data_IF_285179199685
#
_entry.id   IF_285179199685
#
_cell.length_a   1.000
_cell.length_b   1.000
_cell.length_c   1.000
_cell.angle_alpha   90.00
_cell.angle_beta   90.00
_cell.angle_gamma   90.00
#
_symmetry.space_group_name_H-M   'P 1'
#
loop_
_entity.id
_entity.type
_entity.pdbx_description
1 polymer ?
#
# COMPACT_ATOMS: atom_id res chain seq x y z
N UNK A 1 2.26 -23.08 -32.30
CA UNK A 1 2.86 -22.58 -31.12
C UNK A 1 2.08 -23.18 -30.20
N UNK A 2 3.60 -23.90 -29.27
CA UNK A 2 3.48 -24.52 -28.10
C UNK A 2 3.09 -23.65 -26.77
N UNK A 3 1.81 -24.11 -26.47
CA UNK A 3 1.87 -23.40 -24.75
C UNK A 3 2.12 -22.45 -24.09
N UNK A 4 1.27 -20.86 -24.43
CA UNK A 4 2.13 -19.58 -23.99
C UNK A 4 1.75 -20.01 -22.77
N UNK A 5 1.50 -20.78 -21.88
CA UNK A 5 1.02 -20.95 -20.40
C UNK A 5 2.02 -21.04 -19.28
N UNK A 6 2.08 -20.38 -18.17
CA UNK A 6 3.39 -20.64 -17.07
C UNK A 6 2.61 -21.26 -15.68
N UNK A 7 3.76 -21.87 -15.28
CA UNK A 7 2.74 -22.14 -14.33
C UNK A 7 2.98 -21.20 -13.07
N UNK A 8 1.86 -20.64 -12.47
CA UNK A 8 1.67 -19.56 -11.40
C UNK A 8 2.43 -20.17 -9.85
N UNK A 9 3.28 -19.18 -9.64
CA UNK A 9 3.83 -19.27 -8.50
C UNK A 9 2.98 -19.29 -7.25
N UNK A 10 3.39 -19.30 -6.38
CA UNK A 10 2.58 -19.79 -5.23
C UNK A 10 2.56 -17.86 -4.48
N UNK A 11 3.41 -17.11 -4.64
CA UNK A 11 3.88 -15.81 -4.43
C UNK A 11 2.85 -14.99 -4.99
N UNK A 12 2.88 -15.15 -6.65
CA UNK A 12 1.93 -14.37 -7.29
C UNK A 12 0.30 -14.96 -7.07
N UNK A 13 0.21 -16.02 -6.87
CA UNK A 13 -0.93 -16.51 -6.78
C UNK A 13 -1.96 -15.38 -5.15
N UNK A 14 -0.95 -16.05 -4.08
CA UNK A 14 -1.12 -15.24 -2.89
C UNK A 14 -1.13 -13.52 -3.22
N UNK A 15 -0.12 -12.99 -3.75
CA UNK A 15 -0.45 -11.28 -4.51
C UNK A 15 -1.88 -11.10 -4.77
N UNK A 16 -2.07 -12.08 -5.87
CA UNK A 16 -3.40 -11.76 -6.61
C UNK A 16 -4.56 -12.07 -5.79
N UNK A 17 -4.79 -12.99 -4.65
CA UNK A 17 -5.97 -13.23 -4.30
C UNK A 17 -5.95 -12.65 -2.67
N UNK A 18 -4.68 -11.57 -2.03
CA UNK A 18 -5.19 -10.13 -0.97
C UNK A 18 -5.37 -9.15 -1.77
N UNK A 19 -5.25 -9.11 -3.25
CA UNK A 19 -5.76 -7.89 -3.85
C UNK A 19 -7.21 -7.41 -4.45
N UNK A 20 -7.71 -9.04 -4.88
CA UNK A 20 -8.65 -9.37 -5.64
C UNK A 20 -9.49 -10.30 -5.07
N UNK A 21 -9.04 -10.73 -3.63
CA UNK A 21 -10.09 -11.76 -3.31
C UNK A 21 -9.97 -13.51 -4.20
N UNK A 22 -10.97 -14.18 -3.81
CA UNK A 22 -11.00 -15.30 -4.35
C UNK A 22 -11.30 -15.59 -5.79
N UNK A 23 -12.13 -14.92 -6.40
CA UNK A 23 -12.28 -14.91 -7.91
C UNK A 23 -11.57 -14.89 -8.60
N UNK A 24 -10.55 -13.63 -8.70
CA UNK A 24 -9.49 -13.51 -9.26
C UNK A 24 -8.33 -14.55 -9.04
N UNK A 25 -7.81 -14.90 -7.55
CA UNK A 25 -6.92 -16.05 -7.48
C UNK A 25 -7.58 -17.16 -8.12
N UNK A 26 -8.59 -17.93 -7.93
CA UNK A 26 -8.72 -19.17 -9.02
C UNK A 26 -8.42 -19.40 -10.67
N UNK A 27 -8.55 -17.67 -10.80
CA UNK A 27 -8.67 -18.09 -12.28
C UNK A 27 -6.80 -18.62 -13.01
N UNK A 28 -5.91 -17.87 -11.75
CA UNK A 28 -4.84 -18.04 -12.31
C UNK A 28 -3.60 -18.91 -11.24
N UNK A 29 -4.79 -19.46 -10.19
CA UNK A 29 -3.59 -19.80 -9.39
C UNK A 29 -3.33 -21.60 -9.77
N UNK A 30 -2.82 -21.99 -10.21
CA UNK A 30 -2.40 -23.10 -10.94
C UNK A 30 -1.48 -22.54 -12.52
N UNK A 31 -1.91 -21.70 -13.19
CA UNK A 31 -1.49 -21.92 -14.54
C UNK A 31 -1.98 -20.57 -15.35
N UNK A 32 -1.24 -19.86 -16.09
CA UNK A 32 -1.74 -18.47 -16.40
C UNK A 32 -1.06 -18.24 -18.12
N UNK A 33 -1.59 -17.55 -18.64
CA UNK A 33 -1.18 -17.25 -20.17
C UNK A 33 -0.70 -16.24 -19.87
N UNK A 34 0.12 -15.32 -20.92
CA UNK A 34 0.73 -14.09 -21.60
C UNK A 34 -0.55 -12.89 -21.26
N UNK A 35 -1.83 -13.23 -21.86
CA UNK A 35 -3.15 -12.33 -21.77
C UNK A 35 -3.15 -11.89 -20.36
N UNK A 36 -3.46 -12.99 -19.52
CA UNK A 36 -3.81 -12.87 -17.98
C UNK A 36 -2.94 -12.69 -17.31
N UNK A 37 -1.40 -12.75 -17.23
CA UNK A 37 -0.50 -12.21 -16.55
C UNK A 37 -0.37 -10.48 -17.42
N UNK A 38 -0.77 -10.17 -18.43
CA UNK A 38 -0.53 -8.96 -18.82
C UNK A 38 -1.47 -8.15 -18.31
N UNK A 39 -3.05 -8.76 -18.03
CA UNK A 39 -3.82 -8.69 -17.68
C UNK A 39 -4.14 -8.36 -16.16
N UNK A 40 -3.47 -8.84 -15.67
CA UNK A 40 -3.25 -9.08 -13.99
C UNK A 40 -1.98 -7.41 -13.62
N UNK A 41 -1.20 -7.48 -14.06
CA UNK A 41 0.13 -6.51 -13.91
C UNK A 41 -0.50 -4.95 -14.28
N UNK A 42 -1.40 -5.35 -15.59
CA UNK A 42 -2.73 -3.91 -15.29
C UNK A 42 -3.34 -3.35 -14.28
N UNK A 43 -3.86 -4.71 -14.15
CA UNK A 43 -5.00 -4.41 -13.24
C UNK A 43 -4.21 -3.95 -11.68
N UNK A 44 -3.17 -4.19 -11.51
CA UNK A 44 -2.36 -4.02 -10.46
C UNK A 44 -2.12 -2.47 -10.33
N UNK A 45 -0.80 -2.10 -11.67
CA UNK A 45 -0.71 -0.75 -12.00
C UNK A 45 -1.60 0.76 -11.48
N UNK A 46 -2.80 -0.18 -12.12
CA UNK A 46 -3.98 0.80 -11.93
C UNK A 46 -4.48 0.89 -10.49
N UNK A 47 -4.67 0.18 -9.89
CA UNK A 47 -4.70 -0.56 -8.39
C UNK A 47 -3.67 0.68 -7.11
N UNK A 48 -2.37 0.67 -7.73
CA UNK A 48 -1.78 1.32 -7.62
C UNK A 48 -1.33 3.09 -7.55
N UNK A 49 -2.44 3.30 -9.05
CA UNK A 49 -2.45 4.40 -9.49
C UNK A 49 -3.85 5.15 -7.80
N UNK A 50 -4.92 4.45 -8.31
CA UNK A 50 -6.28 4.65 -7.11
C UNK A 50 -5.39 4.77 -5.89
N UNK A 51 -4.95 3.94 -5.18
CA UNK A 51 -3.97 4.09 -4.17
C UNK A 51 -3.47 5.74 -3.76
N UNK A 52 -2.62 5.86 -4.74
CA UNK A 52 -1.84 6.81 -4.38
C UNK A 52 -2.67 8.27 -4.86
N UNK A 53 -3.55 8.35 -5.81
CA UNK A 53 -4.14 9.45 -5.67
C UNK A 53 -4.96 9.61 -4.21
N UNK A 54 -5.40 8.62 -4.07
CA UNK A 54 -6.46 8.93 -3.10
C UNK A 54 -5.94 8.55 -1.37
N UNK A 55 -4.85 7.94 -1.01
CA UNK A 55 -4.10 8.48 0.32
C UNK A 55 -3.03 9.23 0.58
N UNK A 56 -2.20 9.83 -1.30
CA UNK A 56 -1.11 10.94 -0.81
C UNK A 56 -1.85 12.25 -0.92
N UNK A 57 -2.45 12.87 0.02
CA UNK A 57 -2.94 13.97 0.11
C UNK A 57 -2.10 15.33 0.17
N UNK A 58 -1.25 14.94 0.83
CA UNK A 58 -0.44 16.00 0.84
C UNK A 58 1.09 15.51 0.13
N UNK A 59 1.59 16.55 -0.77
CA UNK A 59 2.73 16.40 -1.19
C UNK A 59 3.20 17.62 -2.54
N UNK A 60 4.15 17.83 -2.71
CA UNK A 60 4.10 19.09 -3.81
C UNK A 60 3.90 18.12 -5.16
N UNK A 61 3.46 19.43 -6.30
CA UNK A 61 2.75 18.86 -7.19
C UNK A 61 3.91 18.35 -8.21
N UNK A 62 5.44 18.62 -7.75
CA UNK A 62 6.12 17.87 -9.08
C UNK A 62 6.40 16.16 -8.26
N UNK A 63 6.56 16.31 -7.47
CA UNK A 63 6.63 14.69 -7.13
C UNK A 63 5.42 13.47 -7.34
N UNK A 64 4.24 14.17 -6.62
CA UNK A 64 3.09 13.79 -6.69
C UNK A 64 2.47 13.47 -9.27
N UNK A 65 2.99 14.12 -9.71
CA UNK A 65 3.24 14.01 -11.36
C UNK A 65 4.19 13.21 -11.10
N UNK A 66 5.27 13.25 -10.78
CA UNK A 66 6.60 12.30 -10.95
C UNK A 66 6.22 10.46 -10.84
N UNK A 67 5.28 10.39 -9.68
CA UNK A 67 4.50 9.05 -9.35
C UNK A 67 3.42 8.62 -10.24
N UNK A 68 3.20 9.46 -10.70
CA UNK A 68 1.54 9.13 -11.97
C UNK A 68 2.14 9.38 -13.13
N UNK A 69 3.46 9.77 -13.10
CA UNK A 69 4.24 9.49 -14.94
C UNK A 69 5.04 8.38 -14.94
N UNK A 70 5.56 7.81 -13.23
CA UNK A 70 6.37 6.74 -13.61
C UNK A 70 4.75 5.31 -14.03
N UNK A 71 3.84 5.42 -13.19
CA UNK A 71 3.01 4.63 -13.45
C UNK A 71 2.11 4.52 -14.89
N UNK A 72 1.78 5.69 -15.54
CA UNK A 72 1.55 5.66 -16.33
C UNK A 72 2.55 5.47 -17.41
N UNK A 73 3.67 5.65 -17.76
CA UNK A 73 4.70 5.10 -18.60
C UNK A 73 4.89 3.32 -18.09
N UNK A 74 4.97 2.99 -17.07
CA UNK A 74 4.73 1.72 -16.99
C UNK A 74 3.64 0.66 -17.24
N UNK A 75 1.96 1.68 -17.35
CA UNK A 75 1.22 0.88 -18.20
C UNK A 75 1.11 0.57 -19.31
N UNK A 76 2.02 1.79 -20.34
CA UNK A 76 2.36 1.95 -21.66
C UNK A 76 3.14 0.44 -22.18
N UNK A 77 4.57 0.57 -21.29
CA UNK A 77 5.10 -0.37 -21.46
C UNK A 77 4.69 -2.17 -21.33
N UNK A 78 3.96 -2.22 -20.33
CA UNK A 78 3.07 -3.78 -20.08
C UNK A 78 2.60 -3.96 -21.08
N UNK A 79 1.53 -2.36 -21.69
CA UNK A 79 0.93 -3.14 -22.58
C UNK A 79 1.21 -3.32 -24.14
N UNK A 80 2.31 -2.66 -24.36
CA UNK A 80 3.63 -3.10 -25.50
C UNK A 80 4.76 -4.31 -25.36
N UNK A 81 4.33 -5.26 -24.06
CA UNK A 81 5.34 -6.08 -23.30
C UNK A 81 4.41 -7.32 -24.56
N UNK A 82 5.66 -8.14 -25.10
CA UNK A 82 5.52 -9.20 -26.39
C UNK A 82 5.43 -11.03 -25.30
N UNK A 83 6.45 -10.39 -24.78
CA UNK A 83 6.85 -11.97 -23.69
C UNK A 83 7.00 -11.45 -22.05
N UNK A 84 6.66 -13.02 -21.51
CA UNK A 84 6.59 -13.35 -20.39
C UNK A 84 7.50 -12.53 -19.77
N UNK A 85 9.18 -12.56 -20.35
CA UNK A 85 10.43 -12.02 -19.85
C UNK A 85 10.26 -10.31 -19.78
N UNK A 86 9.41 -9.67 -20.82
CA UNK A 86 9.46 -8.19 -21.03
C UNK A 86 8.63 -8.13 -20.01
N UNK A 87 7.69 -8.64 -20.01
CA UNK A 87 6.33 -8.30 -18.95
C UNK A 87 6.81 -8.60 -17.59
N UNK A 88 7.61 -9.44 -17.08
CA UNK A 88 8.37 -9.36 -15.64
C UNK A 88 9.68 -8.40 -15.03
N UNK A 89 10.55 -7.67 -16.47
CA UNK A 89 11.44 -7.01 -16.44
C UNK A 89 10.87 -5.41 -16.00
N UNK A 90 10.06 -5.09 -16.98
CA UNK A 90 9.12 -4.19 -16.72
C UNK A 90 8.53 -3.51 -15.49
N UNK A 91 7.63 -5.11 -15.10
CA UNK A 91 7.02 -4.68 -13.71
C UNK A 91 8.09 -4.18 -12.44
N UNK A 92 9.03 -5.17 -12.31
CA UNK A 92 10.12 -5.17 -11.32
C UNK A 92 10.68 -3.97 -11.52
N UNK A 93 11.08 -3.18 -12.84
CA UNK A 93 11.84 -2.08 -12.75
C UNK A 93 10.73 -0.70 -12.28
N UNK A 94 9.24 -0.94 -13.00
CA UNK A 94 8.41 -0.24 -11.99
C UNK A 94 8.08 0.20 -10.65
N UNK A 95 8.14 -1.20 -10.26
CA UNK A 95 8.18 -1.46 -8.80
C UNK A 95 8.83 -0.87 -8.06
N UNK A 96 10.17 -1.42 -8.69
CA UNK A 96 11.56 -0.70 -7.77
C UNK A 96 11.84 0.88 -7.95
N UNK A 97 11.46 1.94 -8.93
CA UNK A 97 11.15 3.57 -9.04
C UNK A 97 10.33 3.46 -8.29
N UNK A 98 8.87 2.99 -8.05
CA UNK A 98 8.05 3.57 -7.77
C UNK A 98 8.37 3.26 -5.99
N UNK A 99 8.74 2.46 -5.09
CA UNK A 99 9.85 2.39 -4.16
C UNK A 99 10.08 3.45 -3.80
N UNK A 100 11.72 3.95 -4.80
CA UNK A 100 12.32 4.62 -4.17
C UNK A 100 11.77 6.08 -4.37
N UNK A 101 11.24 6.23 -5.50
CA UNK A 101 10.43 7.48 -5.14
C UNK A 101 9.06 7.96 -4.12
N UNK A 102 8.74 6.55 -3.50
CA UNK A 102 7.82 6.64 -2.41
C UNK A 102 8.49 7.12 -1.16
N UNK A 103 9.72 6.43 -1.15
CA UNK A 103 10.84 6.71 0.24
C UNK A 103 10.93 8.23 0.34
N UNK A 104 11.41 8.70 -1.27
CA UNK A 104 12.29 10.20 -1.23
C UNK A 104 12.16 10.03 -2.58
N UNK A 105 13.88 9.42 -3.50
CA UNK A 105 13.71 10.06 -4.68
C UNK A 105 14.75 8.68 -5.49
N UNK A 106 14.27 8.72 -6.58
CA UNK A 106 14.99 7.60 -7.32
C UNK A 106 16.42 8.11 -8.01
N UNK A 107 17.46 7.57 -7.43
CA UNK A 107 18.66 8.02 -7.56
C UNK A 107 19.00 7.68 -8.81
N UNK A 108 19.56 8.69 -9.92
CA UNK A 108 19.96 8.90 -11.32
C UNK A 108 21.42 8.82 -11.05
N UNK A 109 22.46 7.43 -11.30
CA UNK A 109 23.68 7.16 -10.82
C UNK A 109 23.86 6.55 -12.33
N UNK A 110 23.76 7.13 -13.54
CA UNK A 110 23.73 6.70 -14.66
C UNK A 110 25.47 6.59 -15.12
N UNK A 111 26.13 8.14 -14.56
CA UNK A 111 27.22 8.32 -14.56
C UNK A 111 28.31 7.65 -13.86
N UNK A 112 28.12 6.54 -12.72
CA UNK A 112 28.66 6.39 -11.41
C UNK A 112 28.95 4.43 -11.87
N UNK A 113 30.40 4.56 -12.52
CA UNK A 113 30.78 2.89 -12.50
C UNK A 113 30.63 2.29 -11.70
N UNK A 114 30.60 2.47 -10.06
CA UNK A 114 30.15 1.71 -9.05
C UNK A 114 29.68 2.53 -7.81
N UNK A 115 28.61 1.87 -7.48
CA UNK A 115 27.54 2.93 -5.89
C UNK A 115 27.92 1.18 -5.24
N UNK A 116 28.67 1.79 -3.85
CA UNK A 116 29.01 0.90 -2.72
C UNK A 116 27.60 1.27 -1.59
N UNK A 117 27.57 0.08 -1.38
CA UNK A 117 26.22 0.21 -0.55
C UNK A 117 26.87 0.84 1.16
N UNK A 118 26.95 2.05 1.40
CA UNK A 118 27.06 2.85 2.26
C UNK A 118 26.09 3.66 2.97
N UNK A 119 25.51 3.75 3.84
CA UNK A 119 24.47 4.61 4.47
C UNK A 119 24.46 5.75 3.54
N UNK A 120 25.33 6.59 3.70
CA UNK A 120 25.45 7.83 3.37
C UNK A 120 25.35 8.29 1.48
N UNK A 121 25.35 7.01 0.97
CA UNK A 121 25.10 7.18 -0.81
C UNK A 121 23.20 6.55 -0.25
N UNK A 122 22.64 6.03 -0.11
CA UNK A 122 21.33 5.81 0.57
C UNK A 122 20.27 6.99 1.32
N UNK A 123 21.19 7.93 1.48
CA UNK A 123 20.30 9.26 2.12
C UNK A 123 19.40 9.63 0.92
N UNK A 124 18.07 9.51 0.58
CA UNK A 124 17.24 10.07 -0.44
C UNK A 124 16.12 10.66 -0.61
N UNK A 125 16.47 11.99 0.92
CA UNK A 125 15.68 12.94 1.17
C UNK A 125 16.14 14.57 0.82
N UNK A 126 16.94 14.29 -0.37
CA UNK A 126 17.72 15.55 -0.65
C UNK A 126 16.52 16.74 -1.29
N UNK A 127 15.13 16.67 -1.46
CA UNK A 127 14.15 17.66 -1.84
C UNK A 127 12.98 17.48 -1.03
N UNK A 128 12.95 16.22 0.26
CA UNK A 128 11.63 15.77 0.63
C UNK A 128 11.71 14.44 1.63
N UNK A 129 11.38 14.55 2.18
CA UNK A 129 10.83 13.97 3.66
C UNK A 129 9.74 13.33 4.13
N UNK A 130 9.55 11.70 3.76
CA UNK A 130 7.66 11.45 4.14
C UNK A 130 7.46 11.76 5.56
N UNK A 131 6.57 12.41 5.85
CA UNK A 131 5.79 12.01 7.10
C UNK A 131 4.24 10.96 7.27
N UNK A 132 4.10 10.45 7.97
CA UNK A 132 2.41 9.83 8.36
C UNK A 132 1.97 10.46 9.01
N UNK A 133 0.69 10.73 8.50
CA UNK A 133 -0.52 11.88 9.77
C UNK A 133 -1.45 10.73 9.95
N UNK A 134 -1.79 10.91 10.74
CA UNK A 134 -3.19 10.21 11.09
C UNK A 134 -3.77 11.57 11.48
N UNK A 135 -5.66 11.86 11.20
CA UNK A 135 -6.76 12.06 11.41
C UNK A 135 -7.50 11.69 12.32
N UNK A 136 -8.50 12.28 12.95
CA UNK A 136 -9.25 11.63 13.72
C UNK A 136 -9.76 10.55 13.66
N UNK A 137 -10.44 10.20 12.28
CA UNK A 137 -10.73 9.24 11.98
C UNK A 137 -9.81 7.48 11.48
N UNK A 138 -8.57 7.87 11.19
CA UNK A 138 -7.50 6.69 11.45
C UNK A 138 -7.51 6.71 12.73
N UNK A 139 -7.20 7.44 14.20
CA UNK A 139 -6.85 7.31 15.46
C UNK A 139 -8.11 6.21 16.23
N UNK A 140 -9.43 6.76 15.85
CA UNK A 140 -10.72 5.94 15.75
C UNK A 140 -10.38 4.50 15.35
N UNK A 141 -10.15 4.53 14.17
CA UNK A 141 -9.94 3.31 13.55
C UNK A 141 -9.04 2.43 14.11
N UNK A 142 -7.89 2.81 15.02
CA UNK A 142 -6.83 2.09 15.64
C UNK A 142 -7.64 1.84 16.83
N UNK A 143 -8.04 2.53 17.72
CA UNK A 143 -9.10 2.13 18.85
C UNK A 143 -9.87 1.02 18.72
N UNK A 144 -10.79 1.57 17.74
CA UNK A 144 -11.62 0.43 17.39
C UNK A 144 -11.01 -0.80 17.60
N UNK A 145 -9.78 -1.18 16.79
CA UNK A 145 -8.77 -2.25 16.64
C UNK A 145 -8.30 -2.81 17.42
N UNK A 146 -7.55 -1.72 18.53
CA UNK A 146 -7.12 -2.59 19.71
C UNK A 146 -8.30 -2.95 20.73
N UNK A 147 -9.57 -2.17 20.61
CA UNK A 147 -10.11 -3.12 21.55
C UNK A 147 -11.00 -3.82 21.56
N UNK A 148 -10.82 -4.53 19.64
CA UNK A 148 -11.32 -6.14 19.74
C UNK A 148 -10.34 -6.89 19.90
N UNK A 149 -8.98 -6.49 19.57
CA UNK A 149 -7.97 -7.49 19.71
C UNK A 149 -7.06 -7.83 20.69
N UNK A 150 -6.67 -6.60 21.80
CA UNK A 150 -5.85 -6.31 22.62
C UNK A 150 -6.69 -5.97 24.19
N UNK A 151 -8.18 -5.35 23.96
CA UNK A 151 -8.81 -4.85 25.16
C UNK A 151 -10.25 -5.56 25.20
N UNK A 152 -10.38 -6.59 24.75
CA UNK A 152 -11.79 -7.80 24.43
C UNK A 152 -11.91 -7.73 26.26
N UNK A 153 -10.93 -8.16 27.06
CA UNK A 153 -11.67 -8.11 28.86
C UNK A 153 -11.74 -6.43 29.42
N UNK A 154 -11.34 -5.58 28.82
CA UNK A 154 -11.64 -4.56 29.68
C UNK A 154 -12.90 -3.34 29.13
N UNK A 155 -13.19 -3.86 28.01
CA UNK A 155 -14.56 -3.13 27.34
C UNK A 155 -16.13 -4.02 27.49
N UNK A 156 -15.75 -4.99 27.92
CA UNK A 156 -16.93 -6.32 27.64
C UNK A 156 -17.30 -6.34 26.51
N UNK A 157 -18.54 -6.56 25.57
CA UNK A 157 -18.59 -7.28 24.11
C UNK A 157 -18.29 -5.84 23.48
N UNK A 158 -17.83 -5.75 22.21
CA UNK A 158 -17.42 -4.97 21.03
C UNK A 158 -18.85 -4.37 20.69
N UNK A 159 -20.27 -4.56 21.07
CA UNK A 159 -21.11 -3.92 20.57
C UNK A 159 -21.37 -3.26 21.87
N UNK A 160 -21.30 -3.36 23.23
CA UNK A 160 -21.41 -3.04 24.13
C UNK A 160 -20.58 -1.45 24.17
N UNK A 161 -19.07 -1.68 23.91
CA UNK A 161 -18.16 -0.34 23.85
C UNK A 161 -18.57 0.41 22.41
N UNK A 162 -19.20 0.03 21.20
CA UNK A 162 -19.86 0.79 20.03
C UNK A 162 -20.66 1.58 20.53
N UNK A 163 -21.91 0.88 21.42
CA UNK A 163 -23.33 1.66 21.98
C UNK A 163 -23.22 2.30 22.77
N UNK A 164 -22.73 1.82 24.09
CA UNK A 164 -22.65 2.85 25.66
C UNK A 164 -21.46 3.59 25.13
N UNK A 165 -20.44 3.55 24.23
CA UNK A 165 -19.21 4.18 24.28
C UNK A 165 -18.96 5.74 23.09
N UNK A 166 -19.17 4.89 21.81
CA UNK A 166 -19.20 5.61 20.96
C UNK A 166 -20.26 6.31 20.01
N UNK A 167 -21.60 5.32 20.53
CA UNK A 167 -22.36 5.97 19.90
C UNK A 167 -23.34 7.10 21.29
N UNK A 168 -23.35 6.59 22.45
CA UNK A 168 -24.19 7.36 23.42
C UNK A 168 -22.82 8.43 24.07
N UNK A 169 -21.74 8.10 24.11
CA UNK A 169 -20.57 9.14 25.14
C UNK A 169 -20.22 9.82 24.47
N UNK A 170 -19.88 9.74 23.03
CA UNK A 170 -18.48 10.41 21.62
C UNK A 170 -19.65 10.59 20.90
N UNK A 171 -21.28 10.21 20.59
CA UNK A 171 -22.25 10.99 19.98
C UNK A 171 -21.44 10.42 18.33
N UNK A 172 -20.90 9.81 18.48
CA UNK A 172 -20.10 9.28 16.85
C UNK A 172 -19.21 10.45 16.35
N UNK A 173 -18.48 11.22 17.29
CA UNK A 173 -17.47 12.01 16.95
C UNK A 173 -16.21 10.88 17.63
N UNK A 174 -15.15 10.98 16.22
CA UNK A 174 -13.78 10.75 16.60
C UNK A 174 -13.08 11.41 17.33
N UNK A 175 -13.32 12.49 17.17
CA UNK A 175 -12.06 13.35 18.24
C UNK A 175 -12.92 12.93 19.90
N UNK A 176 -14.65 13.23 19.91
CA UNK A 176 -14.76 13.07 21.19
C UNK A 176 -13.91 11.84 22.16
N UNK A 177 -14.04 10.38 20.70
CA UNK A 177 -13.79 9.33 21.45
C UNK A 177 -12.15 9.77 21.85
N UNK A 178 -11.52 10.06 20.98
CA UNK A 178 -9.69 10.01 21.07
C UNK A 178 -9.44 10.46 22.47
N UNK A 179 -10.37 11.97 23.04
CA UNK A 179 -10.42 12.59 24.31
C UNK A 179 -10.94 11.32 25.54
N UNK A 180 -12.23 10.87 25.13
CA UNK A 180 -12.80 9.88 26.29
C UNK A 180 -11.89 8.96 26.50
N UNK A 181 -10.95 7.97 25.61
CA UNK A 181 -9.94 7.09 25.45
C UNK A 181 -9.11 7.47 26.02
N UNK A 182 -8.05 8.78 25.62
CA UNK A 182 -7.04 9.55 26.76
C UNK A 182 -7.61 9.73 28.10
N UNK A 183 -8.58 9.89 28.35
CA UNK A 183 -8.94 10.14 30.06
C UNK A 183 -9.05 8.69 30.37
N UNK A 184 -9.71 7.71 30.00
CA UNK A 184 -10.46 6.85 30.67
C UNK A 184 -9.33 5.17 30.45
N UNK A 185 -8.38 5.96 29.50
CA UNK A 185 -7.44 4.53 29.54
C UNK A 185 -6.16 4.92 28.71
N UNK A 186 -5.47 5.72 29.05
CA UNK A 186 -4.17 6.60 29.10
C UNK A 186 -3.00 5.54 28.94
N UNK A 187 -3.12 4.69 29.32
CA UNK A 187 -2.11 3.48 29.39
C UNK A 187 -2.60 2.43 28.12
N UNK A 188 -3.39 2.51 27.44
CA UNK A 188 -3.53 2.21 26.36
C UNK A 188 -2.91 3.07 25.06
N UNK A 189 -3.56 4.23 25.81
CA UNK A 189 -3.70 5.45 24.23
C UNK A 189 -2.68 5.59 24.25
N UNK A 190 -1.36 5.90 25.02
CA UNK A 190 0.56 5.63 24.91
C UNK A 190 0.91 5.07 23.70
N UNK A 191 0.41 3.77 24.52
CA UNK A 191 0.82 2.45 23.40
C UNK A 191 0.43 2.61 22.02
N UNK A 192 -0.82 3.35 21.76
CA UNK A 192 -1.51 3.34 20.12
C UNK A 192 -0.63 4.23 19.92
N UNK A 193 -0.36 5.74 20.04
CA UNK A 193 0.11 7.10 20.05
C UNK A 193 0.94 7.10 20.71
#
# INVERSE_FOLDING_TARGET
MKDNYRKTDMSFSHLIHNLYGDKDYRLIHTTHNFTDAKKYFLKITKSIKFAIEETITIADNYHKQELLNTITESERLIKSSKSFDSLDQQMVSFQSELIFLLIGLMPHRWQQQKVINKRSSWKLDDYRQIQYMQNANHKKNIIFGAVQSKCKGKYGSWGDFLYNIYYKQCHRDPDELILWFKKNHADIYSELF
#
